data_IF_536143355739
#
_entry.id   IF_536143355739
#
_cell.length_a   1.000
_cell.length_b   1.000
_cell.length_c   1.000
_cell.angle_alpha   90.00
_cell.angle_beta   90.00
_cell.angle_gamma   90.00
#
_symmetry.space_group_name_H-M   'P 1'
#
loop_
_entity.id
_entity.type
_entity.pdbx_description
1 polymer ?
#
# COMPACT_ATOMS: atom_id res chain seq x y z
N UNK A 1 11.18 5.91 20.44
CA UNK A 1 11.11 6.83 19.45
C UNK A 1 10.08 8.33 20.06
N UNK A 2 11.06 9.00 19.63
CA UNK A 2 9.99 10.53 20.20
C UNK A 2 8.88 10.26 19.31
N UNK A 3 7.81 10.61 19.71
CA UNK A 3 6.74 10.90 19.04
C UNK A 3 6.86 11.92 17.98
N UNK A 4 6.18 12.23 16.69
CA UNK A 4 6.00 13.30 15.82
C UNK A 4 4.49 14.41 16.70
N UNK A 5 5.33 15.33 16.31
CA UNK A 5 4.51 16.33 17.37
C UNK A 5 3.93 17.39 16.54
N UNK A 6 4.18 17.80 15.25
CA UNK A 6 3.94 18.70 14.37
C UNK A 6 3.25 18.08 13.44
N UNK A 7 2.28 18.37 12.34
CA UNK A 7 2.27 17.67 10.85
C UNK A 7 3.03 18.48 10.16
N UNK A 8 3.30 17.16 9.23
CA UNK A 8 4.26 17.27 8.02
C UNK A 8 3.02 16.99 6.78
N UNK A 9 3.61 17.92 5.70
CA UNK A 9 2.79 17.77 4.85
C UNK A 9 4.23 17.56 3.36
N UNK A 10 4.00 16.97 2.79
CA UNK A 10 5.10 16.39 1.85
C UNK A 10 4.27 16.57 0.29
N UNK A 11 5.30 16.52 -0.87
CA UNK A 11 5.05 16.13 -2.00
C UNK A 11 5.97 15.41 -2.79
N UNK A 12 5.42 14.14 -3.25
CA UNK A 12 6.31 13.15 -4.31
C UNK A 12 6.02 13.55 -5.74
N UNK A 13 7.22 13.20 -6.58
CA UNK A 13 6.90 13.32 -7.71
C UNK A 13 7.30 11.89 -8.48
N UNK A 14 6.32 11.07 -9.05
CA UNK A 14 6.74 9.79 -9.48
C UNK A 14 6.55 9.78 -11.14
N UNK A 15 7.84 9.13 -11.60
CA UNK A 15 7.91 9.11 -13.14
C UNK A 15 7.73 7.68 -13.18
N UNK A 16 7.28 6.91 -14.38
CA UNK A 16 6.95 5.85 -14.93
C UNK A 16 6.94 5.76 -15.93
N UNK A 17 7.92 5.15 -16.92
CA UNK A 17 7.98 5.00 -18.05
C UNK A 17 7.68 3.06 -18.65
N UNK A 18 6.95 3.14 -20.11
CA UNK A 18 6.60 2.03 -20.51
C UNK A 18 5.82 0.77 -19.50
N UNK A 19 5.44 1.26 -18.55
CA UNK A 19 4.55 0.26 -17.05
C UNK A 19 3.65 0.55 -17.11
N UNK A 20 2.50 0.11 -16.58
CA UNK A 20 1.28 -0.34 -15.54
C UNK A 20 1.56 0.21 -14.28
N UNK A 21 1.37 1.47 -13.75
CA UNK A 21 1.79 1.63 -12.21
C UNK A 21 0.51 0.78 -11.62
N UNK A 22 -0.67 1.32 -11.83
CA UNK A 22 -2.07 1.12 -11.47
C UNK A 22 -2.57 0.38 -12.56
N UNK A 23 -2.95 -1.20 -12.33
CA UNK A 23 -3.84 -1.57 -13.34
C UNK A 23 -5.00 -1.27 -13.04
N UNK A 24 -6.31 -1.26 -13.82
CA UNK A 24 -7.88 -0.99 -13.64
C UNK A 24 -8.45 -2.55 -13.55
N UNK A 25 -8.82 -2.86 -12.95
CA UNK A 25 -9.65 -5.04 -12.56
C UNK A 25 -10.83 -4.28 -13.63
N UNK A 26 -11.40 -3.72 -13.57
CA UNK A 26 -12.88 -3.53 -14.28
C UNK A 26 -12.61 -3.02 -15.94
N UNK A 27 -11.34 -2.63 -16.56
CA UNK A 27 -10.76 -2.47 -17.66
C UNK A 27 -9.78 -3.29 -18.17
N UNK A 28 -9.77 -4.02 -18.11
CA UNK A 28 -8.43 -5.84 -18.92
C UNK A 28 -7.23 -5.06 -18.01
N UNK A 29 -7.16 -4.75 -16.77
CA UNK A 29 -6.10 -4.52 -16.58
C UNK A 29 -5.24 -3.22 -17.52
N UNK A 30 -5.54 -2.65 -18.14
CA UNK A 30 -5.13 -1.17 -18.28
C UNK A 30 -4.36 -0.18 -17.42
N UNK A 31 -3.93 0.63 -17.59
CA UNK A 31 -3.57 1.97 -16.60
C UNK A 31 -5.05 2.32 -16.51
N UNK A 32 -5.16 2.78 -15.12
CA UNK A 32 -6.20 3.52 -14.39
C UNK A 32 -5.79 4.82 -14.89
N UNK A 33 -7.51 5.28 -15.45
CA UNK A 33 -7.62 6.93 -15.44
C UNK A 33 -8.88 7.21 -14.65
N UNK A 34 -8.64 8.96 -14.46
CA UNK A 34 -9.57 9.14 -13.52
C UNK A 34 -10.95 10.00 -14.13
N UNK A 35 -11.95 10.06 -13.95
CA UNK A 35 -12.89 10.93 -14.60
C UNK A 35 -12.50 12.12 -15.92
N UNK A 36 -11.34 12.87 -15.27
CA UNK A 36 -11.02 13.88 -16.59
C UNK A 36 -10.24 13.13 -17.14
N UNK A 37 -9.69 11.60 -17.53
CA UNK A 37 -9.39 11.07 -18.91
C UNK A 37 -7.48 11.15 -18.36
N UNK A 38 -7.04 11.81 -17.16
CA UNK A 38 -5.73 11.68 -16.67
C UNK A 38 -5.36 10.13 -16.43
N UNK A 39 -4.60 9.85 -16.32
CA UNK A 39 -3.71 8.49 -15.82
C UNK A 39 -3.76 8.80 -14.36
N UNK A 40 -4.33 7.44 -13.40
CA UNK A 40 -4.36 7.62 -11.59
C UNK A 40 -3.67 6.79 -11.33
N UNK A 41 -2.69 6.76 -10.11
CA UNK A 41 -2.18 5.68 -9.36
C UNK A 41 -2.98 5.94 -7.77
N UNK A 42 -3.95 5.41 -7.62
CA UNK A 42 -4.66 5.30 -6.65
C UNK A 42 -3.96 5.76 -5.21
N UNK A 43 -4.20 5.90 -4.13
CA UNK A 43 -3.85 5.99 -2.61
C UNK A 43 -3.92 4.49 -2.32
N UNK A 44 -4.91 3.56 -2.13
CA UNK A 44 -4.64 2.29 -1.87
C UNK A 44 -3.30 1.21 -2.82
N UNK A 45 -3.03 2.08 -4.02
CA UNK A 45 -2.24 1.75 -4.81
C UNK A 45 -0.65 1.88 -4.11
N UNK A 46 -0.92 3.20 -3.98
CA UNK A 46 0.24 3.89 -2.89
C UNK A 46 1.03 3.21 -1.97
N UNK A 47 -0.41 2.75 -1.07
CA UNK A 47 -0.48 2.20 0.26
C UNK A 47 0.35 0.85 0.35
N UNK A 48 -0.83 0.38 -0.56
CA UNK A 48 0.31 -1.27 -0.75
C UNK A 48 1.33 -1.19 -1.04
N UNK A 49 1.95 -0.47 -2.46
CA UNK A 49 3.47 -0.71 -2.51
C UNK A 49 4.49 0.40 -1.12
N UNK A 50 4.17 0.67 -0.16
CA UNK A 50 4.97 1.00 0.86
C UNK A 50 4.42 0.12 1.86
N UNK A 51 3.47 -0.32 2.03
CA UNK A 51 3.49 -1.74 3.07
C UNK A 51 4.56 -2.68 2.51
N UNK A 52 4.45 -3.58 1.13
CA UNK A 52 5.42 -4.19 0.55
C UNK A 52 6.63 -4.14 0.90
N UNK A 53 7.02 -2.59 0.45
CA UNK A 53 8.43 -2.10 1.12
C UNK A 53 9.01 -2.39 2.35
N UNK A 54 8.17 -2.11 3.14
CA UNK A 54 8.24 -2.00 4.81
C UNK A 54 8.21 -3.23 5.27
N UNK A 55 7.57 -4.55 4.79
CA UNK A 55 7.63 -6.25 4.86
C UNK A 55 8.96 -6.60 4.20
N UNK A 56 9.24 -5.95 3.06
CA UNK A 56 10.95 -6.27 2.41
C UNK A 56 11.73 -6.04 3.24
N UNK A 57 11.87 -4.91 3.99
CA UNK A 57 12.74 -4.33 5.29
C UNK A 57 12.70 -5.15 6.38
N UNK A 58 11.56 -6.52 6.83
CA UNK A 58 11.18 -6.87 7.75
C UNK A 58 10.51 -6.08 8.94
N UNK A 59 9.93 -5.08 8.42
CA UNK A 59 9.12 -5.01 9.47
C UNK A 59 7.86 -5.16 9.85
N UNK A 60 7.49 -5.32 10.99
CA UNK A 60 5.79 -5.69 11.05
C UNK A 60 4.90 -5.07 10.37
N UNK A 61 3.83 -5.21 9.74
CA UNK A 61 2.65 -4.57 8.97
C UNK A 61 1.60 -5.13 9.63
N UNK A 62 0.47 -4.94 9.37
CA UNK A 62 -1.16 -5.23 9.71
C UNK A 62 -1.56 -5.97 8.71
N UNK A 63 -1.63 -5.34 7.82
CA UNK A 63 -2.06 -5.52 6.25
C UNK A 63 -0.90 -6.27 5.37
N UNK A 64 -1.34 -7.60 4.91
CA UNK A 64 -0.17 -8.34 4.09
C UNK A 64 -1.28 -8.73 3.09
N UNK A 65 -0.47 -8.67 1.87
CA UNK A 65 -0.90 -9.76 1.04
C UNK A 65 -1.32 -11.16 1.04
N UNK A 66 -1.77 -11.97 0.54
CA UNK A 66 -1.80 -13.46 0.79
C UNK A 66 -0.81 -14.34 0.56
N UNK A 67 -0.38 -13.76 -0.61
CA UNK A 67 0.73 -14.06 -1.16
C UNK A 67 2.30 -13.77 -0.82
N UNK A 68 2.10 -12.79 0.70
CA UNK A 68 3.25 -11.91 0.99
C UNK A 68 3.49 -12.72 2.58
N UNK A 69 2.24 -13.53 2.96
CA UNK A 69 2.28 -13.67 4.54
C UNK A 69 3.56 -14.29 4.95
N UNK A 70 3.87 -13.54 5.89
CA UNK A 70 4.93 -13.99 6.91
C UNK A 70 5.13 -14.36 8.60
N UNK A 71 3.87 -13.78 8.57
CA UNK A 71 3.09 -14.33 10.30
C UNK A 71 2.76 -14.97 10.66
N UNK A 72 2.26 -15.83 9.76
CA UNK A 72 1.64 -17.06 10.08
C UNK A 72 -0.32 -16.92 10.42
N UNK A 73 -0.43 -15.37 10.17
CA UNK A 73 -1.93 -15.32 10.45
C UNK A 73 -2.72 -15.29 8.92
N UNK A 74 -4.01 -16.23 9.20
CA UNK A 74 -4.77 -15.80 8.34
C UNK A 74 -5.43 -15.02 7.71
N UNK A 75 -5.93 -13.39 8.68
CA UNK A 75 -6.57 -12.72 8.65
C UNK A 75 -5.91 -11.71 9.47
N UNK A 76 -6.74 -10.25 8.95
CA UNK A 76 -5.93 -8.96 10.10
C UNK A 76 -6.99 -9.38 10.94
N UNK A 77 -7.87 -10.03 11.03
CA UNK A 77 -8.78 -10.47 12.32
C UNK A 77 -8.17 -10.87 13.76
N UNK A 78 -7.39 -12.35 12.74
CA UNK A 78 -6.55 -12.76 13.80
C UNK A 78 -5.11 -12.44 14.10
N UNK A 79 -4.53 -11.53 13.45
CA UNK A 79 -3.76 -10.42 13.59
C UNK A 79 -3.73 -9.66 15.12
N UNK A 80 -5.21 -8.77 15.06
CA UNK A 80 -4.95 -7.76 16.11
C UNK A 80 -5.69 -8.32 17.33
N UNK A 81 -5.92 -9.83 17.31
CA UNK A 81 -6.50 -10.56 18.55
C UNK A 81 -4.83 -10.60 19.11
N UNK A 82 -4.11 -11.29 18.32
CA UNK A 82 -2.64 -11.55 19.21
C UNK A 82 -2.37 -10.54 19.05
N UNK A 83 -1.96 -8.91 18.54
CA UNK A 83 -1.37 -8.13 18.74
C UNK A 83 -2.68 -7.07 18.88
N UNK A 84 -3.52 -6.74 20.13
CA UNK A 84 -4.40 -6.10 20.47
C UNK A 84 -3.46 -4.79 20.50
N UNK A 85 -4.07 -3.56 19.83
CA UNK A 85 -3.59 -1.90 19.33
C UNK A 85 -4.02 -1.61 20.79
N UNK A 86 -3.13 -1.29 21.79
CA UNK A 86 -3.14 -0.57 23.00
C UNK A 86 -3.41 0.90 22.72
#
# INVERSE_FOLDING_TARGET
MAALTKKIDFVGFITVERSNPNGDPLNGNQPRTDYSGFGEISDVCLKRKMRNRLQDAREKILVQSDERVDDGYDSIRTRVKEHPIV
#
